data_IF_956950043845
#
_entry.id   IF_956950043845
#
_cell.length_a   1.000
_cell.length_b   1.000
_cell.length_c   1.000
_cell.angle_alpha   90.00
_cell.angle_beta   90.00
_cell.angle_gamma   90.00
#
_symmetry.space_group_name_H-M   'P 1'
#
loop_
_entity.id
_entity.type
_entity.pdbx_description
1 polymer ?
#
# COMPACT_ATOMS: atom_id res chain seq x y z
N UNK A 1 -7.82 59.39 -39.00
CA UNK A 1 -6.36 58.69 -38.68
C UNK A 1 -6.70 58.13 -36.60
N UNK A 2 -7.82 58.62 -35.96
CA UNK A 2 -7.74 57.97 -34.84
C UNK A 2 -8.33 56.86 -34.69
N UNK A 3 -9.02 56.44 -35.22
CA UNK A 3 -10.01 55.61 -35.30
C UNK A 3 -9.10 54.13 -35.29
N UNK A 4 -8.45 53.95 -36.23
CA UNK A 4 -6.76 52.82 -36.54
C UNK A 4 -6.06 52.89 -35.25
N UNK A 5 -5.42 54.12 -34.72
CA UNK A 5 -5.19 53.79 -33.31
C UNK A 5 -5.86 53.15 -31.97
N UNK A 6 -7.33 53.30 -32.24
CA UNK A 6 -8.53 52.75 -30.92
C UNK A 6 -7.95 51.16 -31.59
N UNK A 7 -8.32 50.94 -32.70
CA UNK A 7 -8.06 49.97 -32.84
C UNK A 7 -7.56 48.46 -32.84
N UNK A 8 -6.12 49.10 -33.05
CA UNK A 8 -4.82 48.60 -32.62
C UNK A 8 -4.36 48.56 -30.89
N UNK A 9 -4.93 49.28 -30.11
CA UNK A 9 -5.46 49.80 -29.01
C UNK A 9 -5.66 48.35 -27.80
N UNK A 10 -7.23 48.01 -28.67
CA UNK A 10 -8.05 47.14 -28.64
C UNK A 10 -7.27 45.57 -28.42
N UNK A 11 -6.85 45.60 -29.76
CA UNK A 11 -6.43 44.11 -30.19
C UNK A 11 -5.09 43.91 -29.75
N UNK A 12 -4.37 45.30 -29.40
CA UNK A 12 -3.08 44.85 -28.38
C UNK A 12 -3.61 44.49 -26.77
N UNK A 13 -5.00 44.66 -26.36
CA UNK A 13 -5.48 44.35 -25.31
C UNK A 13 -5.95 42.79 -24.94
N UNK A 14 -6.14 42.78 -26.04
CA UNK A 14 -7.30 41.53 -26.31
C UNK A 14 -6.18 40.65 -26.16
N UNK A 15 -5.00 40.61 -26.70
CA UNK A 15 -3.98 39.54 -26.99
C UNK A 15 -3.21 39.18 -25.50
N UNK A 16 -2.88 40.41 -24.65
CA UNK A 16 -2.53 40.94 -23.30
C UNK A 16 -3.13 39.81 -22.48
N UNK A 17 -5.09 39.99 -22.81
CA UNK A 17 -5.77 39.44 -22.12
C UNK A 17 -5.98 38.04 -22.68
N UNK A 18 -5.27 37.00 -23.49
CA UNK A 18 -5.64 35.90 -23.75
C UNK A 18 -4.19 35.53 -23.36
N UNK A 19 -3.00 36.01 -23.58
CA UNK A 19 -1.80 35.70 -22.54
C UNK A 19 -1.80 35.47 -21.37
N UNK A 20 -2.93 36.56 -20.58
CA UNK A 20 -2.60 36.36 -19.42
C UNK A 20 -3.68 34.98 -18.66
N UNK A 21 -4.76 34.78 -19.36
CA UNK A 21 -5.37 33.68 -19.66
C UNK A 21 -4.79 32.23 -19.64
N UNK A 22 -4.26 32.32 -20.46
CA UNK A 22 -3.16 30.84 -20.81
C UNK A 22 -2.19 31.12 -19.92
N UNK A 23 -1.36 31.90 -19.61
CA UNK A 23 -0.46 31.62 -18.42
C UNK A 23 -1.31 31.51 -17.13
N UNK A 24 -2.27 31.98 -16.79
CA UNK A 24 -2.93 31.04 -15.13
C UNK A 24 -3.84 30.00 -15.61
N UNK A 25 -4.35 29.84 -16.65
CA UNK A 25 -4.33 28.29 -17.14
C UNK A 25 -2.97 27.41 -17.17
N UNK A 26 -2.42 27.67 -17.46
CA UNK A 26 -0.75 27.04 -17.65
C UNK A 26 -0.44 26.80 -16.51
N UNK A 27 -0.70 27.91 -15.17
CA UNK A 27 -0.45 27.84 -13.96
C UNK A 27 -1.08 27.13 -13.29
N UNK A 28 -2.21 26.57 -13.56
CA UNK A 28 -3.48 25.99 -12.79
C UNK A 28 -3.32 24.46 -13.19
N UNK A 29 -3.02 24.11 -14.18
CA UNK A 29 -2.52 22.98 -14.62
C UNK A 29 -0.96 22.62 -13.96
N UNK A 30 -0.22 23.47 -13.66
CA UNK A 30 1.31 23.24 -12.69
C UNK A 30 0.98 22.82 -11.64
N UNK A 31 -0.01 23.50 -10.92
CA UNK A 31 -0.73 23.43 -10.09
C UNK A 31 -1.93 22.16 -9.18
N UNK A 32 -2.23 21.57 -10.34
CA UNK A 32 -2.93 20.25 -10.00
C UNK A 32 -2.46 19.01 -10.04
N UNK A 33 -3.05 18.49 -8.71
CA UNK A 33 -2.08 16.86 -8.46
C UNK A 33 -3.12 15.86 -9.37
N UNK A 34 -3.80 16.52 -10.51
CA UNK A 34 -4.37 15.41 -10.80
C UNK A 34 -3.91 15.24 -12.37
N UNK A 35 -2.77 15.46 -12.79
CA UNK A 35 -1.65 15.05 -13.85
C UNK A 35 -1.76 13.08 -14.05
N UNK A 36 -2.05 13.01 -15.43
CA UNK A 36 -2.59 11.68 -16.19
C UNK A 36 -1.46 10.70 -15.79
N UNK A 37 -0.02 10.96 -15.20
CA UNK A 37 1.16 10.10 -14.36
C UNK A 37 0.45 10.22 -13.17
N UNK A 38 -0.18 10.53 -12.44
CA UNK A 38 -0.24 10.45 -11.10
C UNK A 38 -1.82 9.73 -10.94
N UNK A 39 -2.32 9.81 -12.04
CA UNK A 39 -3.68 8.88 -11.63
C UNK A 39 -3.46 7.36 -12.28
N UNK A 40 -2.65 7.49 -13.04
CA UNK A 40 -2.10 5.80 -13.21
C UNK A 40 -1.71 5.14 -12.24
N UNK A 41 -0.65 5.81 -11.64
CA UNK A 41 0.11 5.69 -10.86
C UNK A 41 -0.57 5.17 -9.49
N UNK A 42 -1.77 5.75 -9.19
CA UNK A 42 -2.84 5.80 -8.47
C UNK A 42 -3.60 4.58 -8.18
N UNK A 43 -3.75 4.43 -9.58
CA UNK A 43 -4.27 2.94 -10.29
C UNK A 43 -3.43 1.65 -10.02
N UNK A 44 -2.31 1.93 -10.53
CA UNK A 44 -0.99 1.05 -10.04
C UNK A 44 -0.93 0.34 -8.60
N UNK A 45 -0.92 1.12 -7.99
CA UNK A 45 -1.02 1.12 -6.24
C UNK A 45 -1.92 0.81 -5.66
N UNK A 46 -3.80 1.23 -6.77
CA UNK A 46 -4.71 0.24 -6.39
C UNK A 46 -4.42 -1.06 -6.32
N UNK A 47 -4.49 -1.81 -7.77
CA UNK A 47 -4.50 -2.89 -8.39
C UNK A 47 -3.12 -3.51 -7.69
N UNK A 48 -2.17 -3.22 -7.36
CA UNK A 48 -0.74 -4.27 -6.31
C UNK A 48 -1.27 -4.17 -5.36
N UNK A 49 -1.68 -2.96 -4.48
CA UNK A 49 -2.73 -3.28 -3.27
C UNK A 49 -3.41 -4.55 -3.21
N UNK A 50 -4.65 -4.28 -3.94
CA UNK A 50 -5.63 -5.07 -3.68
C UNK A 50 -5.04 -6.59 -4.39
N UNK A 51 -4.29 -6.70 -5.51
CA UNK A 51 -3.80 -8.25 -5.52
C UNK A 51 -3.02 -8.49 -4.15
N UNK A 52 -2.26 -7.67 -3.33
CA UNK A 52 -1.56 -7.94 -2.07
C UNK A 52 -2.75 -8.50 -1.00
N UNK A 53 -3.54 -7.67 -0.86
CA UNK A 53 -4.42 -7.95 0.37
C UNK A 53 -4.89 -9.00 -0.07
N UNK A 54 -5.65 -9.52 -1.55
CA UNK A 54 -6.09 -10.79 -1.08
C UNK A 54 -5.43 -11.59 -1.25
N UNK A 55 -4.43 -11.81 -1.24
CA UNK A 55 -2.92 -12.69 -1.30
C UNK A 55 -2.98 -13.10 0.00
N UNK A 56 -2.84 -12.01 1.14
CA UNK A 56 -2.84 -11.60 2.73
C UNK A 56 -3.67 -12.88 3.37
N UNK A 57 -4.86 -12.79 2.76
CA UNK A 57 -5.93 -13.38 3.17
C UNK A 57 -6.11 -14.91 2.62
N UNK A 58 -5.76 -15.19 1.32
CA UNK A 58 -5.88 -16.50 0.51
C UNK A 58 -5.11 -17.22 0.90
N UNK A 59 -3.43 -16.80 0.67
CA UNK A 59 -2.29 -17.50 0.99
C UNK A 59 -2.08 -18.85 2.39
N UNK A 60 -2.62 -18.13 3.63
CA UNK A 60 -2.90 -18.96 4.64
C UNK A 60 -3.80 -20.19 4.83
N UNK A 61 -4.62 -19.73 4.21
CA UNK A 61 -5.75 -21.11 3.83
C UNK A 61 -5.14 -21.83 2.56
N UNK A 62 -4.65 -20.79 1.88
CA UNK A 62 -4.05 -22.28 0.92
C UNK A 62 -2.87 -22.94 1.55
N UNK A 63 -1.26 -22.28 2.06
CA UNK A 63 -0.57 -22.95 2.99
C UNK A 63 -1.83 -24.50 3.51
N UNK A 64 -2.45 -24.12 4.47
CA UNK A 64 -3.16 -25.14 5.15
C UNK A 64 -3.71 -25.99 4.22
N UNK A 65 -4.18 -25.85 3.17
CA UNK A 65 -5.11 -26.70 2.08
C UNK A 65 -3.66 -27.81 1.73
N UNK A 66 -2.93 -27.35 1.43
CA UNK A 66 -1.69 -27.92 1.47
C UNK A 66 -0.46 -28.80 2.28
N UNK A 67 -1.30 -28.81 3.16
CA UNK A 67 -1.05 -29.84 4.53
C UNK A 67 -0.26 -29.17 5.01
N UNK A 68 0.03 -27.62 5.15
CA UNK A 68 1.05 -26.80 6.31
C UNK A 68 0.59 -27.38 7.92
N UNK A 69 1.50 -27.23 8.55
CA UNK A 69 1.34 -27.07 9.87
C UNK A 69 1.18 -25.37 10.12
N UNK A 70 0.62 -24.80 11.47
CA UNK A 70 0.23 -23.48 11.82
C UNK A 70 1.39 -22.27 11.96
N UNK A 71 2.76 -23.23 12.25
CA UNK A 71 4.29 -22.84 11.63
C UNK A 71 4.63 -22.51 10.47
N UNK A 72 4.38 -23.38 9.61
CA UNK A 72 4.99 -23.51 8.48
C UNK A 72 4.07 -22.75 7.55
N UNK A 73 2.25 -22.64 7.59
CA UNK A 73 1.30 -21.16 7.41
C UNK A 73 2.28 -19.82 7.57
N UNK A 74 3.03 -19.79 8.85
CA UNK A 74 4.18 -18.62 9.54
C UNK A 74 4.90 -18.84 8.62
N UNK A 75 5.91 -19.71 8.42
CA UNK A 75 7.15 -19.27 7.39
C UNK A 75 6.59 -18.97 5.97
N UNK A 76 5.33 -19.62 5.45
CA UNK A 76 4.92 -19.21 3.93
C UNK A 76 4.38 -17.61 3.84
N UNK A 77 3.84 -17.12 5.01
CA UNK A 77 3.33 -15.91 5.11
C UNK A 77 4.62 -14.95 5.29
N UNK A 78 5.67 -15.21 6.02
CA UNK A 78 7.14 -14.51 6.25
C UNK A 78 7.94 -14.32 5.45
N UNK A 79 8.03 -15.44 4.46
CA UNK A 79 9.29 -15.75 3.54
C UNK A 79 9.14 -14.12 2.60
N UNK A 80 8.04 -13.74 1.97
CA UNK A 80 8.16 -12.64 1.08
C UNK A 80 8.94 -11.24 1.90
N UNK A 81 8.26 -11.38 3.15
CA UNK A 81 8.86 -10.26 4.22
C UNK A 81 10.37 -10.14 4.54
N UNK A 82 10.94 -11.57 4.14
CA UNK A 82 12.55 -11.54 4.50
C UNK A 82 13.08 -11.26 3.27
N UNK A 83 12.32 -12.05 1.77
CA UNK A 83 13.48 -11.54 0.52
C UNK A 83 13.20 -9.86 0.32
N UNK A 84 12.30 -9.20 0.61
CA UNK A 84 12.06 -7.83 0.74
C UNK A 84 12.89 -7.25 1.24
N UNK A 85 12.97 -7.55 3.00
CA UNK A 85 13.98 -6.86 3.69
C UNK A 85 15.64 -6.82 3.26
N UNK A 86 15.75 -7.93 2.58
CA UNK A 86 17.02 -8.35 1.88
C UNK A 86 17.24 -7.62 0.88
N UNK A 87 16.29 -7.10 0.04
CA UNK A 87 16.39 -6.50 -1.65
C UNK A 87 16.58 -4.78 -0.98
N UNK A 88 15.72 -4.71 0.20
CA UNK A 88 15.94 -2.92 0.23
C UNK A 88 17.11 -2.16 0.13
N UNK A 89 18.36 -2.85 1.06
CA UNK A 89 19.38 -1.74 0.97
C UNK A 89 20.35 -1.78 -0.56
N UNK A 90 19.98 -2.45 -1.53
CA UNK A 90 20.60 -2.97 -2.74
C UNK A 90 19.51 -2.11 -3.54
N UNK A 91 18.09 -2.25 -3.41
CA UNK A 91 17.46 -1.12 -4.36
C UNK A 91 17.55 0.33 -4.39
N UNK A 92 17.72 0.83 -3.56
CA UNK A 92 18.42 2.42 -2.88
C UNK A 92 18.63 3.02 -3.81
N UNK A 93 20.14 2.65 -3.72
CA UNK A 93 20.66 3.09 -4.34
C UNK A 93 20.67 2.76 -5.85
N UNK A 94 19.98 1.88 -6.54
CA UNK A 94 19.50 1.29 -7.46
C UNK A 94 18.45 2.26 -8.01
N UNK A 95 17.75 2.77 -7.42
CA UNK A 95 16.49 3.60 -7.68
C UNK A 95 17.33 5.27 -8.05
N UNK A 96 18.36 5.74 -8.17
CA UNK A 96 19.32 6.84 -8.30
C UNK A 96 20.04 6.81 -9.35
N UNK A 97 20.49 5.41 -9.24
CA UNK A 97 21.23 5.85 -10.59
C UNK A 97 20.44 4.65 -12.26
N UNK A 98 19.44 3.89 -11.86
CA UNK A 98 18.88 3.52 -12.99
C UNK A 98 17.13 4.34 -13.21
N UNK A 99 16.78 4.08 -14.26
CA UNK A 99 15.55 4.64 -14.65
C UNK A 99 14.37 3.90 -14.04
N UNK A 100 14.06 4.84 -12.90
CA UNK A 100 12.73 4.18 -11.99
C UNK A 100 11.33 3.93 -12.71
N UNK A 101 11.06 4.20 -13.65
CA UNK A 101 9.63 3.54 -14.45
C UNK A 101 10.20 1.91 -14.99
N UNK A 102 11.50 2.08 -15.61
CA UNK A 102 12.05 0.10 -15.75
C UNK A 102 12.03 -0.76 -14.63
N UNK A 103 12.73 0.27 -13.24
CA UNK A 103 12.83 -0.82 -12.42
C UNK A 103 11.37 -1.32 -11.60
N UNK A 104 10.67 -0.15 -11.55
CA UNK A 104 9.07 -0.93 -11.25
C UNK A 104 8.51 -1.51 -12.40
N UNK A 105 8.62 -1.78 -13.61
CA UNK A 105 8.12 -2.42 -14.52
C UNK A 105 8.89 -4.01 -14.26
N UNK A 106 10.15 -3.92 -13.94
CA UNK A 106 10.82 -5.41 -13.48
C UNK A 106 9.66 -5.85 -12.23
N UNK A 107 9.92 -5.03 -11.44
CA UNK A 107 9.49 -5.36 -9.65
C UNK A 107 7.57 -6.10 -9.49
N UNK A 108 6.93 -4.83 -10.87
CA UNK A 108 5.65 -5.43 -10.85
C UNK A 108 5.40 -6.95 -12.00
N UNK A 109 6.45 -6.70 -12.80
CA UNK A 109 6.84 -8.43 -13.28
C UNK A 109 7.08 -9.07 -12.92
N UNK A 110 7.79 -9.11 -11.67
CA UNK A 110 8.62 -10.18 -10.55
C UNK A 110 6.99 -10.16 -10.03
N UNK A 111 6.24 -9.81 -9.35
CA UNK A 111 4.98 -9.63 -8.33
C UNK A 111 4.00 -10.22 -9.66
N UNK A 112 3.83 -9.80 -10.81
CA UNK A 112 2.96 -10.00 -11.29
C UNK A 112 3.25 -12.20 -11.95
N UNK A 113 4.26 -12.43 -12.16
CA UNK A 113 4.78 -13.45 -12.58
C UNK A 113 5.07 -14.57 -11.29
N UNK A 114 4.93 -14.18 -10.09
CA UNK A 114 4.90 -14.54 -9.07
C UNK A 114 3.06 -15.28 -8.63
N UNK A 115 2.26 -14.41 -8.71
CA UNK A 115 1.00 -14.80 -8.83
C UNK A 115 0.63 -15.26 -10.18
N UNK A 116 0.90 -15.04 -11.24
CA UNK A 116 0.44 -16.24 -11.78
C UNK A 116 1.33 -17.89 -11.67
N UNK A 117 2.74 -17.98 -10.84
CA UNK A 117 3.29 -18.92 -10.60
C UNK A 117 2.33 -19.86 -9.29
N UNK A 118 1.46 -19.02 -8.44
CA UNK A 118 0.48 -19.17 -7.13
C UNK A 118 -0.16 -20.35 -8.02
N UNK A 119 -0.64 -19.94 -9.29
CA UNK A 119 -2.23 -21.27 -9.40
C UNK A 119 -1.60 -22.48 -9.89
N UNK A 120 -0.38 -22.88 -10.05
CA UNK A 120 0.10 -23.95 -10.37
C UNK A 120 1.04 -24.70 -9.06
N UNK A 121 0.88 -24.39 -8.14
CA UNK A 121 1.50 -24.56 -7.09
C UNK A 121 0.46 -25.94 -6.24
N UNK A 122 1.70 -26.77 -6.06
CA UNK A 122 1.26 -28.05 -5.85
C UNK A 122 1.76 -28.40 -4.56
N UNK A 123 3.07 -27.79 -3.82
CA UNK A 123 3.90 -28.29 -2.41
C UNK A 123 4.46 -26.91 -2.07
N UNK A 124 4.08 -27.14 -0.51
CA UNK A 124 5.09 -26.17 0.13
C UNK A 124 6.16 -25.46 0.28
N UNK A 125 6.72 -26.22 -0.53
CA UNK A 125 8.78 -25.73 -1.15
C UNK A 125 8.21 -25.14 -2.14
N UNK A 126 7.70 -25.00 -3.42
CA UNK A 126 7.32 -24.19 -4.19
C UNK A 126 6.51 -22.88 -3.56
N UNK A 127 5.73 -23.42 -3.06
CA UNK A 127 5.16 -22.11 -2.51
C UNK A 127 5.84 -21.05 -2.00
N UNK A 128 7.10 -21.47 -0.97
CA UNK A 128 7.80 -20.57 -0.30
C UNK A 128 9.02 -20.02 -1.76
N UNK A 129 9.35 -20.76 -2.26
CA UNK A 129 10.13 -20.59 -2.58
C UNK A 129 9.22 -18.97 -3.99
N UNK A 130 8.60 -19.40 -4.43
CA UNK A 130 7.86 -18.28 -5.28
C UNK A 130 7.15 -16.78 -4.42
N UNK A 131 7.27 -16.88 -3.06
CA UNK A 131 6.90 -16.26 -2.06
C UNK A 131 8.66 -15.37 -1.87
N UNK A 132 9.52 -16.30 -2.06
CA UNK A 132 10.77 -15.30 -1.61
C UNK A 132 11.41 -14.55 -3.00
N UNK A 133 10.78 -14.97 -4.29
CA UNK A 133 10.79 -14.20 -5.14
C UNK A 133 9.77 -13.37 -5.43
N UNK A 134 8.51 -13.37 -5.54
CA UNK A 134 7.47 -12.22 -4.90
C UNK A 134 8.00 -10.84 -3.87
N UNK A 135 8.57 -11.24 -2.62
CA UNK A 135 9.02 -10.51 -1.99
C UNK A 135 10.24 -9.24 -2.50
N UNK A 136 11.35 -10.21 -3.60
CA UNK A 136 11.59 -9.25 -4.22
C UNK A 136 11.46 -8.42 -4.97
N UNK A 137 10.32 -8.19 -5.69
CA UNK A 137 9.59 -7.43 -6.60
C UNK A 137 8.60 -6.24 -5.38
N UNK A 138 8.20 -6.90 -4.06
CA UNK A 138 7.23 -6.07 -3.34
C UNK A 138 8.43 -5.25 -2.69
N UNK A 139 10.04 -5.72 -2.41
CA UNK A 139 11.13 -5.20 -1.63
C UNK A 139 11.00 -3.70 -2.34
N UNK A 140 11.42 -3.42 -4.19
CA UNK A 140 11.56 -2.52 -4.84
C UNK A 140 10.17 -1.72 -4.70
N UNK A 141 8.98 -2.40 -5.28
CA UNK A 141 7.66 -1.89 -5.77
C UNK A 141 7.19 -0.49 -5.26
N UNK A 142 7.12 -0.45 -4.41
CA UNK A 142 6.48 0.54 -3.41
C UNK A 142 7.34 1.37 -2.99
N UNK A 143 8.59 1.23 -2.35
CA UNK A 143 9.55 2.95 -2.65
C UNK A 143 9.58 3.37 -4.35
N UNK A 144 9.73 2.57 -5.16
CA UNK A 144 10.07 3.23 -6.61
C UNK A 144 8.38 4.08 -7.25
N UNK A 145 7.71 3.29 -6.85
CA UNK A 145 6.37 3.52 -6.80
C UNK A 145 5.92 5.39 -6.28
N UNK A 146 5.91 5.24 -5.15
CA UNK A 146 6.44 6.60 -4.20
C UNK A 146 7.27 8.05 -4.44
N UNK A 147 8.73 7.03 -4.81
CA UNK A 147 9.56 7.85 -5.77
C UNK A 147 9.10 8.51 -6.74
N UNK A 148 8.58 7.33 -8.17
CA UNK A 148 7.47 8.48 -9.08
C UNK A 148 6.94 9.47 -9.08
N UNK A 149 5.49 8.97 -7.71
CA UNK A 149 4.42 9.79 -7.68
C UNK A 149 5.52 11.33 -6.95
N UNK A 150 6.38 11.23 -6.20
CA UNK A 150 6.68 12.55 -5.78
C UNK A 150 7.55 13.36 -7.08
N UNK A 151 7.93 12.99 -7.84
CA UNK A 151 7.75 13.94 -9.17
C UNK A 151 6.78 14.47 -9.82
N UNK A 152 5.65 14.14 -9.94
CA UNK A 152 4.70 14.39 -10.65
C UNK A 152 3.98 15.27 -9.93
N UNK A 153 4.28 15.57 -8.29
CA UNK A 153 3.38 15.94 -7.68
C UNK A 153 3.67 17.72 -7.71
N UNK A 154 2.74 18.68 -7.44
CA UNK A 154 3.23 20.26 -7.37
C UNK A 154 3.74 20.17 -5.38
N UNK A 155 4.97 21.03 -5.10
CA UNK A 155 5.58 21.21 -4.09
C UNK A 155 4.57 21.72 -3.13
N UNK A 156 3.57 22.75 -3.86
CA UNK A 156 2.67 23.32 -2.81
C UNK A 156 1.09 22.19 -2.18
N UNK A 157 1.28 21.26 -2.89
CA UNK A 157 0.31 20.08 -2.70
C UNK A 157 0.46 18.28 -2.51
N UNK A 158 2.24 18.42 -1.90
CA UNK A 158 3.10 17.39 -1.77
C UNK A 158 2.56 16.45 -0.90
N UNK A 159 1.64 16.88 0.50
CA UNK A 159 1.08 16.23 1.31
C UNK A 159 -0.38 15.73 0.88
N UNK A 160 -1.48 16.48 0.57
CA UNK A 160 -2.26 16.21 -0.22
C UNK A 160 -2.52 15.08 -1.15
N UNK A 161 -1.56 15.36 -1.97
CA UNK A 161 -1.55 14.77 -3.16
C UNK A 161 -0.88 13.27 -2.55
N UNK A 162 0.12 12.80 -1.56
CA UNK A 162 0.40 11.59 -0.74
C UNK A 162 -0.97 10.87 0.12
N UNK A 163 -1.68 12.04 0.67
CA UNK A 163 -2.88 11.56 0.94
C UNK A 163 -3.46 10.74 0.42
N UNK A 164 -4.12 11.31 -0.93
CA UNK A 164 -4.80 10.67 -2.06
C UNK A 164 -4.51 9.62 -2.86
N UNK A 165 -2.98 9.22 -3.25
CA UNK A 165 -2.19 8.61 -3.19
C UNK A 165 -2.20 6.95 -2.29
N UNK A 166 -2.61 7.77 -0.90
CA UNK A 166 -2.57 6.46 -0.31
C UNK A 166 -4.25 5.81 0.09
N UNK A 167 -5.01 6.77 -0.17
CA UNK A 167 -6.67 6.31 -0.44
C UNK A 167 -6.70 5.38 -1.35
N UNK A 168 -6.13 4.92 -2.42
CA UNK A 168 -6.19 3.77 -3.33
C UNK A 168 -5.62 2.23 -3.12
N UNK A 169 -4.50 2.43 -1.59
CA UNK A 169 -4.28 1.07 -0.86
C UNK A 169 -5.60 1.06 0.14
N UNK A 170 -6.38 1.82 0.84
CA UNK A 170 -7.15 2.13 2.07
C UNK A 170 -7.98 1.42 0.96
N UNK A 171 -8.70 1.55 0.23
CA UNK A 171 -9.86 0.65 -1.19
C UNK A 171 -9.69 -0.42 -1.17
N UNK A 172 -8.34 -0.73 -1.56
CA UNK A 172 -7.79 -2.16 -1.71
C UNK A 172 -7.78 -3.26 -0.43
N UNK A 173 -7.55 -2.60 0.44
CA UNK A 173 -7.75 -3.31 1.79
C UNK A 173 -9.22 -3.69 1.84
N UNK A 174 -10.05 -2.61 2.21
CA UNK A 174 -11.34 -3.33 2.14
C UNK A 174 -11.87 -4.16 0.89
N UNK A 175 -11.27 -4.23 -0.53
CA UNK A 175 -12.15 -5.25 -1.21
C UNK A 175 -11.16 -6.26 -1.55
N UNK A 176 -10.09 -6.11 -1.41
CA UNK A 176 -8.96 -7.11 -1.84
C UNK A 176 -9.24 -8.34 -0.98
N UNK A 177 -9.08 -8.23 0.28
CA UNK A 177 -9.34 -9.81 1.26
C UNK A 177 -10.95 -10.23 0.92
N UNK A 178 -11.83 -10.12 0.68
CA UNK A 178 -13.28 -9.89 0.68
C UNK A 178 -13.45 -10.92 -0.67
N UNK A 179 -12.96 -10.00 -1.92
CA UNK A 179 -12.88 -10.34 -3.59
C UNK A 179 -11.69 -11.79 -3.01
N UNK A 180 -10.50 -12.06 -2.67
CA UNK A 180 -10.18 -12.77 -2.52
C UNK A 180 -10.49 -14.16 -1.82
N UNK A 181 -11.14 -14.22 -0.78
CA UNK A 181 -11.77 -15.36 -0.33
C UNK A 181 -12.62 -15.51 -1.14
N UNK A 182 -14.19 -14.59 -1.66
CA UNK A 182 -14.99 -15.17 -2.26
C UNK A 182 -15.11 -15.74 -3.61
N UNK A 183 -13.57 -15.20 -4.27
CA UNK A 183 -13.34 -16.36 -5.42
C UNK A 183 -12.57 -17.56 -5.39
N UNK A 184 -12.34 -17.81 -4.41
CA UNK A 184 -11.44 -19.29 -3.42
C UNK A 184 -12.36 -20.32 -3.22
N UNK A 185 -13.86 -19.72 -2.41
CA UNK A 185 -14.95 -19.98 -2.42
C UNK A 185 -15.67 -20.64 -3.57
N UNK A 186 -15.62 -20.04 -4.53
CA UNK A 186 -16.37 -19.66 -5.55
C UNK A 186 -15.68 -20.53 -6.53
N UNK A 187 -14.74 -20.32 -6.76
CA UNK A 187 -14.09 -21.21 -8.07
C UNK A 187 -12.44 -21.35 -7.64
N UNK A 188 -12.14 -21.43 -6.54
CA UNK A 188 -10.56 -22.19 -6.61
C UNK A 188 -9.64 -20.66 -6.35
N UNK A 189 -8.55 -21.40 -5.72
CA UNK A 189 -7.19 -20.52 -5.78
C UNK A 189 -6.78 -20.38 -6.67
N UNK A 190 -6.56 -20.94 -7.90
CA UNK A 190 -5.98 -21.15 -9.30
C UNK A 190 -6.85 -19.37 -9.56
N UNK A 191 -7.96 -19.54 -9.78
CA UNK A 191 -8.80 -18.15 -10.38
C UNK A 191 -8.78 -17.19 -9.42
N UNK A 192 -8.54 -16.82 -8.22
CA UNK A 192 -8.37 -16.14 -7.52
C UNK A 192 -6.84 -15.37 -7.59
N UNK A 193 -5.50 -15.89 -8.14
CA UNK A 193 -4.49 -15.98 -8.08
C UNK A 193 -4.24 -15.16 -9.75
N UNK A 194 -4.76 -16.06 -10.70
CA UNK A 194 -4.89 -15.20 -11.99
C UNK A 194 -5.50 -13.96 -11.88
N UNK A 195 -7.06 -14.21 -11.37
CA UNK A 195 -7.39 -12.43 -11.64
C UNK A 195 -6.44 -11.56 -10.57
N UNK A 196 -5.63 -11.69 -9.50
CA UNK A 196 -4.54 -11.19 -9.17
C UNK A 196 -3.39 -10.54 -10.43
N UNK A 197 -2.68 -11.87 -11.07
CA UNK A 197 -2.12 -11.64 -11.82
C UNK A 197 -2.44 -10.41 -13.32
N UNK A 198 -4.19 -10.56 -13.70
CA UNK A 198 -4.14 -9.73 -14.61
C UNK A 198 -4.56 -8.45 -14.23
N UNK A 199 -4.88 -8.17 -13.04
CA UNK A 199 -4.80 -7.00 -13.04
C UNK A 199 -3.61 -6.12 -12.36
N UNK A 200 -2.56 -7.20 -12.04
CA UNK A 200 -0.65 -6.73 -12.17
C UNK A 200 -0.44 -5.88 -13.56
N UNK A 201 -1.12 -7.04 -14.57
CA UNK A 201 -0.79 -7.02 -16.50
C UNK A 201 -1.25 -5.54 -16.73
N UNK A 202 -2.79 -5.82 -16.21
CA UNK A 202 -3.22 -3.97 -16.35
C UNK A 202 -2.44 -3.05 -15.58
N UNK A 203 -1.55 -2.95 -14.53
CA UNK A 203 -1.17 -2.20 -13.72
C UNK A 203 0.14 -1.64 -14.58
N UNK A 204 0.61 -2.71 -14.69
CA UNK A 204 1.65 -2.64 -16.22
C UNK A 204 1.46 -1.74 -17.13
N UNK A 205 0.85 -1.96 -18.00
CA UNK A 205 0.17 -1.22 -19.17
C UNK A 205 -0.37 -0.05 -18.77
N UNK A 206 -0.30 0.64 -17.73
CA UNK A 206 -0.65 1.82 -17.23
C UNK A 206 0.72 2.82 -16.92
N UNK A 207 1.49 1.74 -16.30
CA UNK A 207 3.53 2.19 -16.14
C UNK A 207 4.17 2.44 -17.61
N UNK A 208 3.32 1.51 -18.87
CA UNK A 208 4.28 1.73 -19.94
C UNK A 208 3.80 3.46 -20.52
N UNK A 209 2.62 3.51 -20.29
CA UNK A 209 2.13 4.95 -20.85
C UNK A 209 2.78 6.15 -20.06
N UNK A 210 3.16 5.96 -18.91
CA UNK A 210 3.96 7.19 -18.19
C UNK A 210 4.93 7.55 -18.87
N UNK A 211 5.81 8.72 -19.23
CA UNK A 211 7.35 9.34 -19.37
C UNK A 211 7.63 9.38 -18.21
N UNK A 212 8.98 8.84 -18.21
CA UNK A 212 9.85 8.97 -17.18
C UNK A 212 10.10 10.62 -17.28
N UNK A 213 10.29 11.75 -15.79
CA UNK A 213 11.08 13.06 -16.01
C UNK A 213 12.61 12.60 -16.06
N UNK A 214 13.36 13.77 -16.88
CA UNK A 214 14.52 14.02 -17.21
C UNK A 214 15.03 13.81 -15.62
N UNK A 215 16.08 13.72 -15.39
CA UNK A 215 16.61 13.09 -14.07
C UNK A 215 18.33 12.72 -14.11
N UNK A 216 19.18 13.57 -13.72
CA UNK A 216 20.38 13.12 -13.50
C UNK A 216 20.65 11.55 -12.29
N UNK A 217 21.40 11.04 -13.00
CA UNK A 217 21.37 9.52 -12.93
C UNK A 217 22.97 9.96 -11.87
N UNK A 218 23.18 9.16 -10.63
CA UNK A 218 23.74 9.39 -9.75
C UNK A 218 24.74 7.61 -9.98
N UNK A 219 25.85 8.10 -9.86
CA UNK A 219 26.33 6.74 -10.06
C UNK A 219 26.35 5.36 -8.95
N UNK A 220 25.98 4.33 -8.92
CA UNK A 220 25.57 3.25 -8.39
C UNK A 220 27.16 3.13 -6.69
N UNK A 221 26.39 3.42 -5.42
CA UNK A 221 27.07 3.23 -4.67
C UNK A 221 26.50 2.65 -3.29
N UNK A 222 27.10 1.50 -2.98
CA UNK A 222 26.26 0.83 -1.71
C UNK A 222 27.31 1.05 -0.28
N UNK A 223 26.58 2.36 0.16
CA UNK A 223 26.71 3.07 1.66
C UNK A 223 26.28 2.26 2.46
N UNK A 224 26.61 1.22 3.04
CA UNK A 224 25.80 0.42 4.66
C UNK A 224 25.52 1.17 5.92
N UNK A 225 26.44 2.41 5.71
CA UNK A 225 27.02 3.02 7.32
C UNK A 225 25.91 4.62 7.16
N UNK A 226 25.40 4.55 5.90
CA UNK A 226 24.04 5.34 5.85
C UNK A 226 22.68 4.93 5.76
N UNK A 227 22.59 3.53 6.11
CA UNK A 227 21.56 3.02 5.94
C UNK A 227 20.83 2.82 7.73
N UNK A 228 21.45 3.14 8.85
CA UNK A 228 21.05 3.01 10.11
C UNK A 228 20.52 4.71 11.00
N UNK A 229 19.17 4.94 11.21
CA UNK A 229 19.33 6.08 12.01
C UNK A 229 18.98 5.56 13.19
N UNK A 230 20.44 5.87 14.17
CA UNK A 230 19.84 5.22 15.70
C UNK A 230 19.35 5.84 16.72
N UNK A 231 18.63 6.73 16.24
CA UNK A 231 17.52 7.72 16.15
C UNK A 231 16.10 7.54 16.12
N UNK A 232 15.99 6.57 15.17
CA UNK A 232 14.82 6.40 14.74
C UNK A 232 14.55 4.54 15.57
N UNK A 233 15.33 4.19 15.78
CA UNK A 233 15.42 2.82 15.99
C UNK A 233 14.38 2.30 17.09
N UNK A 234 14.23 2.78 18.54
CA UNK A 234 12.82 3.02 19.23
C UNK A 234 11.61 3.27 18.51
N UNK A 235 11.59 4.28 17.65
CA UNK A 235 9.92 3.89 17.07
C UNK A 235 10.00 3.04 16.00
N UNK A 236 11.47 2.59 15.82
CA UNK A 236 10.94 1.41 14.05
C UNK A 236 10.42 0.53 15.67
N UNK A 237 11.29 0.03 16.16
CA UNK A 237 10.99 -1.33 17.09
C UNK A 237 9.54 -1.45 17.99
N UNK A 238 8.87 0.12 18.50
CA UNK A 238 7.76 -0.10 18.66
C UNK A 238 6.72 -0.53 17.54
N UNK A 239 6.65 0.60 16.01
CA UNK A 239 6.00 0.02 15.31
C UNK A 239 6.58 -1.20 14.68
N UNK A 240 7.41 -2.15 15.02
CA UNK A 240 6.95 -3.52 14.82
C UNK A 240 6.45 -4.47 15.25
N UNK A 241 6.69 -3.95 16.49
CA UNK A 241 5.98 -5.12 17.40
C UNK A 241 4.00 -4.78 17.15
N UNK A 242 3.54 -3.50 17.01
CA UNK A 242 2.60 -3.11 16.53
C UNK A 242 2.21 -3.65 15.24
N UNK A 243 3.02 -3.77 14.43
CA UNK A 243 2.94 -4.43 12.40
C UNK A 243 3.36 -6.11 12.68
N UNK A 244 4.03 -7.12 13.78
CA UNK A 244 4.09 -8.10 14.14
C UNK A 244 2.53 -8.44 14.60
N UNK A 245 2.12 -8.08 15.55
CA UNK A 245 0.46 -7.96 15.88
C UNK A 245 -0.42 -8.11 14.59
N UNK A 246 -0.32 -6.95 14.05
CA UNK A 246 -1.28 -6.83 13.14
C UNK A 246 -0.77 -7.59 12.14
N UNK A 247 0.16 -8.35 11.66
CA UNK A 247 0.01 -9.18 10.43
C UNK A 247 -0.58 -10.69 10.77
N UNK A 248 0.03 -11.38 12.21
CA UNK A 248 -0.37 -12.18 13.24
C UNK A 248 -2.38 -12.20 12.67
N UNK A 249 -2.71 -11.27 13.26
CA UNK A 249 -4.05 -11.14 13.34
C UNK A 249 -4.61 -11.50 11.47
N UNK A 250 -3.87 -10.61 10.65
CA UNK A 250 -4.31 -10.63 9.19
C UNK A 250 -4.53 -11.89 8.46
N UNK A 251 -2.93 -12.82 9.14
CA UNK A 251 -2.66 -13.89 8.51
C UNK A 251 -3.72 -15.19 9.26
N UNK A 252 -4.06 -15.09 10.45
CA UNK A 252 -4.53 -16.28 10.63
C UNK A 252 -5.78 -16.07 11.40
N UNK A 253 -6.44 -14.94 10.97
CA UNK A 253 -7.90 -14.85 11.51
C UNK A 253 -9.06 -15.85 10.79
N UNK A 254 -8.74 -15.78 9.20
CA UNK A 254 -9.66 -16.78 8.69
C UNK A 254 -9.47 -17.89 8.94
N UNK A 255 -8.50 -18.53 9.30
CA UNK A 255 -8.10 -20.36 9.14
C UNK A 255 -8.66 -20.11 11.12
N UNK A 256 -8.70 -19.20 11.76
CA UNK A 256 -9.30 -19.83 13.13
C UNK A 256 -10.90 -19.63 13.08
N UNK A 257 -11.19 -18.52 12.39
CA UNK A 257 -12.65 -18.39 11.98
C UNK A 257 -13.23 -20.10 11.31
N UNK A 258 -12.46 -20.48 10.26
CA UNK A 258 -13.03 -21.72 9.59
C UNK A 258 -12.94 -22.75 10.66
N UNK A 259 -11.83 -23.37 11.74
CA UNK A 259 -11.41 -23.75 12.40
C UNK A 259 -12.85 -23.70 13.65
N UNK A 260 -13.61 -22.75 13.57
CA UNK A 260 -14.86 -22.18 14.49
C UNK A 260 -16.04 -22.51 13.62
N UNK A 261 -15.89 -23.01 12.53
CA UNK A 261 -17.48 -23.33 11.43
C UNK A 261 -18.02 -21.94 11.13
N UNK A 262 -16.84 -20.59 10.86
CA UNK A 262 -17.65 -19.37 10.52
C UNK A 262 -16.87 -19.41 9.20
N UNK A 263 -17.51 -19.53 7.37
CA UNK A 263 -17.55 -19.27 6.42
C UNK A 263 -17.27 -17.95 6.21
N UNK A 264 -17.95 -17.37 6.35
CA UNK A 264 -18.00 -15.51 5.68
C UNK A 264 -16.98 -14.52 6.22
N UNK A 265 -15.92 -14.90 6.56
CA UNK A 265 -14.68 -14.00 7.18
C UNK A 265 -14.07 -13.29 6.47
N UNK A 266 -14.97 -13.23 5.16
CA UNK A 266 -13.96 -11.80 4.23
C UNK A 266 -14.90 -10.60 4.65
N UNK A 267 -16.43 -10.81 5.45
CA UNK A 267 -16.88 -9.88 6.40
C UNK A 267 -15.77 -9.32 7.22
N UNK A 268 -15.18 -10.18 8.08
CA UNK A 268 -14.47 -9.58 9.14
C UNK A 268 -13.00 -8.24 8.44
N UNK A 269 -12.56 -8.51 7.08
CA UNK A 269 -11.74 -7.39 6.50
C UNK A 269 -12.55 -6.94 5.96
N UNK A 270 -13.87 -6.33 5.48
CA UNK A 270 -14.88 -5.23 4.82
C UNK A 270 -15.07 -4.37 6.30
N UNK A 271 -15.39 -4.49 7.36
CA UNK A 271 -15.88 -4.17 8.54
C UNK A 271 -14.67 -3.64 9.30
N UNK A 272 -13.39 -4.35 9.31
CA UNK A 272 -12.05 -3.74 9.94
C UNK A 272 -11.51 -2.41 8.85
N UNK A 273 -11.46 -2.49 7.63
CA UNK A 273 -11.53 -1.43 6.67
C UNK A 273 -12.04 -0.15 6.08
N UNK A 274 -14.15 -0.19 6.46
CA UNK A 274 -14.73 0.36 6.89
C UNK A 274 -14.25 1.52 7.98
N UNK A 275 -14.62 0.54 9.05
CA UNK A 275 -14.22 0.86 10.97
C UNK A 275 -12.71 1.85 10.42
N UNK A 276 -11.83 1.51 9.45
CA UNK A 276 -9.98 2.07 9.85
C UNK A 276 -10.41 3.16 8.93
N UNK A 277 -10.77 3.52 8.49
CA UNK A 277 -11.57 4.64 7.28
C UNK A 277 -12.19 5.85 8.74
N UNK A 278 -12.93 5.25 8.87
CA UNK A 278 -12.80 6.30 10.36
C UNK A 278 -12.57 6.76 11.38
N UNK A 279 -12.06 5.48 11.94
CA UNK A 279 -10.93 5.74 12.97
C UNK A 279 -10.04 6.37 12.72
N UNK A 280 -8.97 6.35 11.81
CA UNK A 280 -8.11 7.32 11.14
C UNK A 280 -8.02 8.56 11.57
N UNK A 281 -8.90 9.36 10.74
CA UNK A 281 -9.27 10.55 11.06
C UNK A 281 -9.39 11.01 12.64
N UNK A 282 -10.34 10.17 13.28
CA UNK A 282 -10.81 10.59 14.47
C UNK A 282 -10.03 10.25 15.56
N UNK A 283 -9.17 9.91 15.36
CA UNK A 283 -7.90 9.08 16.29
C UNK A 283 -6.71 10.22 15.76
N UNK A 284 -6.76 10.49 14.66
CA UNK A 284 -5.21 11.36 14.17
C UNK A 284 -6.19 12.89 14.58
N UNK A 285 -7.06 13.31 14.72
CA UNK A 285 -7.49 14.83 15.62
C UNK A 285 -7.42 14.77 16.81
N UNK A 286 -7.79 13.42 17.40
CA UNK A 286 -7.79 13.50 19.08
C UNK A 286 -6.31 13.32 19.37
N UNK A 287 -5.37 13.05 18.52
CA UNK A 287 -3.76 13.12 19.22
C UNK A 287 -3.38 14.25 19.20
N UNK A 288 -4.12 15.18 17.83
CA UNK A 288 -3.72 16.92 17.77
C UNK A 288 -4.20 17.45 19.52
N UNK A 289 -5.30 16.87 20.15
CA UNK A 289 -5.42 17.79 20.77
C UNK A 289 -5.18 16.81 22.27
N UNK A 290 -5.19 15.67 22.70
CA UNK A 290 -4.69 15.42 24.01
C UNK A 290 -3.21 14.44 23.81
N UNK A 291 -2.67 14.50 23.26
CA UNK A 291 -1.36 14.40 22.50
C UNK A 291 -1.46 13.03 22.14
N UNK A 292 -0.37 12.90 21.28
CA UNK A 292 0.28 11.44 20.87
C UNK A 292 0.32 10.12 21.68
N UNK A 293 1.00 10.40 23.03
CA UNK A 293 1.29 9.29 23.89
C UNK A 293 0.02 9.00 24.48
N UNK A 294 -0.70 9.41 24.32
CA UNK A 294 -1.79 9.00 25.36
C UNK A 294 -3.08 8.23 24.43
N UNK A 295 -2.90 8.72 22.99
CA UNK A 295 -3.90 8.19 22.16
C UNK A 295 -3.13 6.61 21.37
N UNK A 296 -1.68 6.48 21.62
CA UNK A 296 -0.89 5.43 21.35
C UNK A 296 -1.33 4.17 22.84
N UNK A 297 -1.49 4.64 23.67
CA UNK A 297 -1.96 3.98 24.94
C UNK A 297 -2.82 3.15 24.98
N UNK A 298 -4.25 4.46 24.01
CA UNK A 298 -5.28 3.70 23.75
C UNK A 298 -5.51 2.72 22.94
N UNK A 299 -4.88 3.30 21.51
CA UNK A 299 -4.86 2.42 19.98
C UNK A 299 -4.09 1.08 20.87
N UNK A 300 -3.45 0.64 21.57
CA UNK A 300 -2.44 -0.20 21.80
C UNK A 300 -3.39 -1.13 23.21
N UNK A 301 -4.58 -0.69 23.86
CA UNK A 301 -5.02 -1.41 24.60
C UNK A 301 -6.75 -1.78 23.73
N UNK A 302 -6.96 -1.00 22.97
CA UNK A 302 -7.70 -1.78 22.03
C UNK A 302 -7.56 -2.66 21.32
N UNK A 303 -6.14 -2.74 20.78
CA UNK A 303 -5.88 -3.56 19.83
C UNK A 303 -5.84 -5.20 20.68
N UNK A 304 -5.15 -5.39 21.97
CA UNK A 304 -5.34 -6.23 22.93
C UNK A 304 -6.66 -6.46 23.29
N UNK A 305 -7.43 -5.30 23.32
CA UNK A 305 -8.79 -6.03 23.78
C UNK A 305 -9.26 -7.07 22.79
N UNK A 306 -9.00 -6.01 21.19
CA UNK A 306 -9.72 -7.42 19.88
C UNK A 306 -9.04 -8.05 20.02
N UNK A 307 -7.78 -9.03 20.71
CA UNK A 307 -7.63 -10.46 20.67
C UNK A 307 -8.05 -11.60 21.54
N UNK A 308 -8.47 -10.64 22.76
CA UNK A 308 -9.41 -11.43 23.62
C UNK A 308 -10.84 -11.08 23.01
N UNK A 309 -10.93 -10.78 22.13
CA UNK A 309 -12.86 -10.25 21.84
C UNK A 309 -12.35 -11.82 20.75
N UNK A 310 -11.10 -11.73 19.81
CA UNK A 310 -11.68 -13.02 18.93
C UNK A 310 -11.28 -13.80 19.63
N UNK A 311 -10.10 -14.29 20.72
CA UNK A 311 -10.39 -15.77 21.64
C UNK A 311 -11.93 -16.04 21.84
N UNK A 312 -12.27 -15.34 22.23
CA UNK A 312 -13.94 -15.59 22.96
C UNK A 312 -15.11 -15.71 21.60
N UNK A 313 -14.62 -15.50 20.73
CA UNK A 313 -15.75 -15.25 19.20
C UNK A 313 -15.89 -16.64 18.79
N UNK A 314 -17.20 -16.60 18.86
CA UNK A 314 -17.45 -18.66 18.35
C UNK A 314 -18.51 -18.59 17.04
N UNK A 315 -18.83 -17.27 16.73
CA UNK A 315 -19.65 -16.70 15.59
C UNK A 315 -19.38 -15.28 14.68
N UNK A 316 -19.74 -15.26 13.73
CA UNK A 316 -19.40 -14.27 12.66
C UNK A 316 -19.32 -12.23 13.57
N UNK A 317 -20.66 -12.63 14.50
CA UNK A 317 -21.27 -11.25 15.02
C UNK A 317 -19.45 -10.87 16.01
N UNK A 318 -19.43 -11.95 16.75
CA UNK A 318 -17.88 -11.49 17.71
C UNK A 318 -16.92 -11.63 16.55
N UNK A 319 -16.72 -12.32 15.96
CA UNK A 319 -15.69 -11.58 14.97
C UNK A 319 -15.53 -10.24 14.50
N UNK A 320 -16.84 -9.65 13.84
CA UNK A 320 -16.63 -8.47 13.62
C UNK A 320 -16.95 -7.48 14.70
N UNK A 321 -16.87 -7.63 16.06
CA UNK A 321 -16.89 -6.78 16.98
C UNK A 321 -15.38 -6.81 17.10
N UNK A 322 -14.67 -7.70 17.56
CA UNK A 322 -13.05 -8.11 17.31
C UNK A 322 -12.51 -6.90 16.34
N UNK A 323 -13.16 -7.34 15.41
CA UNK A 323 -12.84 -6.05 13.75
C UNK A 323 -12.80 -4.84 13.86
N UNK A 324 -14.01 -4.39 14.60
CA UNK A 324 -14.13 -2.86 15.03
C UNK A 324 -13.35 -2.43 15.96
N UNK A 325 -13.12 -3.08 17.11
CA UNK A 325 -12.04 -2.70 18.37
C UNK A 325 -10.79 -3.03 17.88
N UNK A 326 -9.96 -3.91 16.95
CA UNK A 326 -9.19 -3.89 16.91
C UNK A 326 -8.66 -2.47 15.15
N UNK A 327 -9.60 -2.36 14.80
CA UNK A 327 -9.36 -1.34 13.87
C UNK A 327 -8.91 0.02 14.26
N UNK A 328 -9.67 0.34 15.82
CA UNK A 328 -9.42 1.17 16.55
C UNK A 328 -8.16 1.41 16.92
N UNK A 329 -7.54 -0.13 17.21
CA UNK A 329 -6.17 -0.01 17.60
C UNK A 329 -5.04 0.23 16.75
N UNK A 330 -4.92 -0.32 15.51
CA UNK A 330 -4.00 -0.06 14.12
C UNK A 330 -4.25 0.91 13.24
N UNK A 331 -5.48 1.34 13.52
CA UNK A 331 -5.53 2.85 12.67
C UNK A 331 -4.95 4.23 13.48
N UNK A 332 -4.97 4.04 14.44
CA UNK A 332 -3.99 5.23 15.59
C UNK A 332 -2.84 4.93 15.41
N UNK A 333 -1.88 3.64 15.93
CA UNK A 333 -0.91 3.52 15.98
C UNK A 333 -0.19 3.87 15.00
N UNK A 334 -0.12 2.65 13.77
CA UNK A 334 0.57 2.58 12.70
C UNK A 334 1.04 4.21 12.43
N UNK A 335 0.04 5.47 11.61
CA UNK A 335 0.36 6.38 11.37
C UNK A 335 1.12 7.00 12.49
N UNK A 336 0.59 7.16 13.65
CA UNK A 336 1.34 7.68 14.56
C UNK A 336 2.64 7.51 15.14
N UNK A 337 3.25 6.54 14.86
CA UNK A 337 4.18 5.88 15.05
C UNK A 337 5.23 6.28 13.96
N UNK A 338 4.82 6.11 12.57
CA UNK A 338 5.46 6.57 11.50
C UNK A 338 6.00 7.94 11.34
N UNK A 339 4.75 8.87 11.77
CA UNK A 339 4.91 9.82 11.89
C UNK A 339 6.20 10.73 12.59
N UNK A 340 6.29 9.84 13.85
CA UNK A 340 7.56 10.32 15.03
C UNK A 340 8.58 9.52 14.70
N UNK A 341 8.14 8.35 13.67
CA UNK A 341 9.55 8.42 13.14
C UNK A 341 10.20 9.06 12.10
N UNK A 342 9.63 9.55 11.38
CA UNK A 342 10.30 10.73 10.93
C UNK A 342 10.65 11.75 10.76
N UNK A 343 9.42 11.89 11.79
CA UNK A 343 10.22 13.84 12.91
C UNK A 343 11.37 14.22 13.91
N UNK A 344 12.05 12.59 13.55
CA UNK A 344 13.59 12.12 14.14
C UNK A 344 14.73 11.94 13.59
N UNK A 345 14.54 12.20 12.24
CA UNK A 345 15.31 11.93 11.29
C UNK A 345 15.63 12.77 10.45
#
# INVERSE_FOLDING_TARGET
MTKTREDAMADRREGAMAEEKMGKAEAKVRDSIWSVPFVILMAVNFFQSMAAFMANATLPVFADSLGATASMVGVVVSSFTLSALLVRPFAGPAFDSFSRKRLLLIAQGIICLSFFAYGFVDSLGVLIAIRLFHGVGIGCSGPLAMSLVSEYLPATKFASGISIYALAQSFAQVIGPATGLYLVDAVGFTAAYFLAAALLVVAMGGIFAIREPYRERLPYQLKLSRMFAREAVGKAAALMLIAVSFSCMGSYVVLYGYGRGVTDMGLFFVVYALCLVVTRPALGGLADRVGTPRVLVFGTVCFAVSYVALFYAQDLPGFLLAAVIGSAGFGCCAPLLQSMGLASV
#
